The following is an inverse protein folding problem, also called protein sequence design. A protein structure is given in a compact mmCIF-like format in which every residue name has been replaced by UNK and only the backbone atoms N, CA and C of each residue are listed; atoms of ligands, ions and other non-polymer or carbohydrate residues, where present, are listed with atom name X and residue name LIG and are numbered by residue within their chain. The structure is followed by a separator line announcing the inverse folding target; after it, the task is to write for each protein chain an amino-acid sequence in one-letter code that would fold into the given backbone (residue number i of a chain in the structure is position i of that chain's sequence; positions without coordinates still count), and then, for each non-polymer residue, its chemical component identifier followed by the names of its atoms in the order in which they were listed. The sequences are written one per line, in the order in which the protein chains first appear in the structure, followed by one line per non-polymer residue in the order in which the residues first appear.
data_IF_884831286885
#
_entry.id   IF_884831286885
#
_cell.length_a   1.000
_cell.length_b   1.000
_cell.length_c   1.000
_cell.angle_alpha   90.00
_cell.angle_beta   90.00
_cell.angle_gamma   90.00
#
_symmetry.space_group_name_H-M   'P 1'
#
loop_
_entity.id
_entity.type
_entity.pdbx_description
1 polymer ?
#
# COMPACT_ATOMS: atom_id res chain seq x y z
N UNK A 1 51.47 -32.11 37.28
CA UNK A 1 50.86 -33.01 38.54
C UNK A 1 51.43 -34.36 37.64
N UNK A 2 50.56 -35.00 37.12
CA UNK A 2 50.90 -36.16 36.47
C UNK A 2 52.34 -36.68 36.39
N UNK A 3 53.42 -35.68 35.62
CA UNK A 3 54.63 -36.37 35.43
C UNK A 3 54.94 -35.96 36.68
N UNK A 4 55.05 -35.27 38.13
CA UNK A 4 55.53 -35.61 39.52
C UNK A 4 54.76 -36.77 40.22
N UNK A 5 54.27 -37.48 39.91
CA UNK A 5 53.81 -38.74 40.41
C UNK A 5 54.11 -39.59 39.44
N UNK A 6 54.44 -39.85 38.49
CA UNK A 6 55.12 -40.53 37.78
C UNK A 6 56.45 -41.04 38.90
N UNK A 7 57.50 -39.78 38.50
CA UNK A 7 58.66 -39.30 39.06
C UNK A 7 58.75 -39.80 40.50
N UNK A 8 57.62 -39.77 41.16
CA UNK A 8 57.52 -40.51 42.88
C UNK A 8 57.24 -41.46 43.06
N UNK A 9 56.71 -42.29 42.34
CA UNK A 9 56.22 -43.57 41.98
C UNK A 9 57.76 -44.56 41.30
N UNK A 10 58.69 -43.64 40.33
CA UNK A 10 59.41 -44.40 39.89
C UNK A 10 60.62 -44.85 40.84
N UNK A 11 60.92 -44.14 42.01
CA UNK A 11 61.65 -44.37 43.11
C UNK A 11 61.52 -45.63 44.01
N UNK A 12 60.22 -45.95 43.90
CA UNK A 12 59.67 -46.75 45.03
C UNK A 12 59.84 -48.55 44.33
N UNK A 13 59.52 -48.48 43.10
CA UNK A 13 59.67 -49.91 42.67
C UNK A 13 60.71 -50.19 41.26
N UNK A 14 61.12 -50.48 41.76
CA UNK A 14 62.43 -51.47 40.64
C UNK A 14 61.91 -52.88 40.04
N UNK A 15 60.90 -52.82 39.34
CA UNK A 15 60.53 -54.36 38.75
C UNK A 15 61.10 -54.15 37.10
N UNK A 16 60.66 -54.98 36.74
CA UNK A 16 61.07 -55.53 35.40
C UNK A 16 59.79 -56.50 34.80
N UNK A 17 59.29 -56.20 33.52
CA UNK A 17 58.80 -56.98 32.52
C UNK A 17 59.03 -57.82 31.86
N UNK A 18 58.88 -59.05 31.83
CA UNK A 18 59.17 -59.90 31.38
C UNK A 18 58.01 -60.55 29.48
N UNK A 19 58.60 -59.77 28.24
CA UNK A 19 58.10 -60.11 27.25
C UNK A 19 58.55 -61.21 26.38
N UNK A 20 57.45 -62.36 27.04
CA UNK A 20 58.24 -63.42 26.23
C UNK A 20 57.50 -63.65 24.57
N UNK A 21 58.01 -63.91 23.67
CA UNK A 21 57.80 -63.82 21.77
C UNK A 21 58.08 -65.09 21.46
N UNK A 22 57.76 -66.20 21.50
CA UNK A 22 57.92 -66.95 20.43
C UNK A 22 58.83 -67.57 21.55
N UNK A 23 60.39 -67.80 21.08
CA UNK A 23 61.39 -68.46 21.87
C UNK A 23 62.63 -67.53 22.58
N UNK A 24 62.18 -65.94 22.44
CA UNK A 24 62.85 -64.88 22.98
C UNK A 24 62.47 -64.05 24.31
N UNK A 25 63.15 -64.05 25.43
CA UNK A 25 62.75 -63.66 26.34
C UNK A 25 63.15 -61.70 26.48
N UNK A 26 62.77 -60.80 26.49
CA UNK A 26 63.04 -59.59 26.38
C UNK A 26 62.88 -58.76 27.77
N UNK A 27 63.75 -58.65 28.47
CA UNK A 27 63.75 -58.13 29.83
C UNK A 27 64.01 -56.61 29.32
N UNK A 28 62.62 -55.65 29.78
CA UNK A 28 62.07 -54.17 29.57
C UNK A 28 62.33 -54.13 31.11
N UNK A 29 62.36 -52.14 31.66
CA UNK A 29 62.41 -52.08 33.13
C UNK A 29 60.81 -51.44 33.06
N UNK A 30 60.22 -51.53 33.90
CA UNK A 30 59.16 -51.64 34.07
C UNK A 30 58.25 -50.73 34.00
N UNK A 31 59.24 -49.11 33.97
CA UNK A 31 59.31 -47.67 33.76
C UNK A 31 59.27 -47.39 32.14
N UNK A 32 60.26 -48.38 31.19
CA UNK A 32 60.13 -48.05 29.66
C UNK A 32 58.60 -48.27 29.27
N UNK A 33 58.51 -49.52 30.17
CA UNK A 33 57.62 -50.34 29.22
C UNK A 33 56.08 -49.42 29.52
N UNK A 34 55.69 -48.81 30.58
CA UNK A 34 54.54 -47.81 30.97
C UNK A 34 54.89 -46.79 29.92
N UNK A 35 55.65 -46.04 30.12
CA UNK A 35 56.17 -44.73 28.76
C UNK A 35 55.96 -45.11 27.80
N UNK A 36 56.15 -46.16 26.99
CA UNK A 36 56.06 -47.04 26.09
C UNK A 36 54.65 -47.47 25.70
N UNK A 37 53.79 -47.51 26.33
CA UNK A 37 52.51 -47.89 26.46
C UNK A 37 51.82 -46.78 26.68
N UNK A 38 52.04 -45.72 27.13
CA UNK A 38 51.61 -44.23 27.29
C UNK A 38 51.13 -43.59 26.09
N UNK A 39 52.78 -44.15 25.40
CA UNK A 39 53.25 -42.77 23.64
C UNK A 39 52.28 -43.95 22.76
N UNK A 40 52.02 -44.86 23.27
CA UNK A 40 51.40 -46.28 22.45
C UNK A 40 50.06 -45.76 22.09
N UNK A 41 49.41 -44.83 23.12
CA UNK A 41 48.19 -45.09 23.53
C UNK A 41 47.40 -43.16 22.89
N UNK A 42 48.85 -42.65 23.27
CA UNK A 42 48.76 -41.63 22.71
C UNK A 42 49.12 -41.16 21.12
N UNK A 43 49.65 -42.22 20.94
CA UNK A 43 49.89 -42.15 19.29
C UNK A 43 48.59 -42.36 18.44
N UNK A 44 47.78 -43.78 18.87
CA UNK A 44 47.06 -44.18 18.56
C UNK A 44 45.92 -43.09 18.81
N UNK A 45 45.68 -42.56 20.30
CA UNK A 45 44.30 -41.33 20.05
C UNK A 45 44.88 -40.35 19.03
N UNK A 46 45.89 -39.93 18.76
CA UNK A 46 46.13 -38.50 17.56
C UNK A 46 46.15 -39.43 16.36
N UNK A 47 46.35 -40.61 15.97
CA UNK A 47 45.84 -41.59 14.96
C UNK A 47 44.45 -41.43 14.17
N UNK A 48 43.88 -41.99 15.16
CA UNK A 48 42.39 -42.19 15.10
C UNK A 48 41.41 -40.74 15.19
N UNK A 49 41.84 -39.49 15.59
CA UNK A 49 41.84 -38.48 15.51
C UNK A 49 42.10 -37.44 14.29
N UNK A 50 42.99 -38.17 13.76
CA UNK A 50 43.55 -37.74 12.49
C UNK A 50 42.52 -38.31 11.15
N UNK A 51 42.25 -39.62 11.76
CA UNK A 51 41.36 -40.66 10.45
C UNK A 51 40.06 -39.83 10.51
N UNK A 52 39.47 -39.26 11.49
CA UNK A 52 38.27 -39.22 11.89
C UNK A 52 38.35 -37.35 11.31
N UNK A 53 39.29 -36.64 11.59
CA UNK A 53 39.57 -35.43 10.80
C UNK A 53 39.32 -35.19 9.20
N UNK A 54 40.46 -35.91 8.71
CA UNK A 54 39.60 -36.25 7.44
C UNK A 54 39.00 -36.43 6.80
N UNK A 55 38.28 -37.67 7.50
CA UNK A 55 36.79 -38.21 7.02
C UNK A 55 35.75 -37.45 7.00
N UNK A 56 36.14 -36.27 7.78
CA UNK A 56 35.12 -34.91 8.24
C UNK A 56 35.22 -33.47 7.30
N UNK A 57 36.88 -33.80 6.70
CA UNK A 57 37.14 -32.47 5.81
C UNK A 57 35.96 -32.10 4.35
N UNK A 58 35.34 -33.46 3.80
CA UNK A 58 34.31 -33.27 2.74
C UNK A 58 33.23 -32.58 2.98
N UNK A 59 32.24 -33.30 4.12
CA UNK A 59 31.09 -32.67 5.16
C UNK A 59 31.71 -30.74 5.21
N UNK A 60 32.92 -30.72 6.28
CA UNK A 60 32.77 -29.46 6.34
C UNK A 60 33.06 -28.33 5.15
N UNK A 61 34.25 -29.23 4.10
CA UNK A 61 33.81 -27.95 2.64
C UNK A 61 32.78 -28.10 2.22
N UNK A 62 31.53 -29.13 2.24
CA UNK A 62 30.29 -29.10 1.70
C UNK A 62 29.58 -27.83 2.40
N UNK A 63 29.18 -27.85 3.84
CA UNK A 63 28.43 -26.93 4.60
C UNK A 63 29.33 -25.31 4.46
N UNK A 64 30.68 -25.37 3.73
CA UNK A 64 31.30 -23.94 3.60
C UNK A 64 30.87 -23.50 2.11
N UNK A 65 30.73 -24.31 1.33
CA UNK A 65 30.26 -24.09 -0.46
C UNK A 65 28.64 -23.64 0.13
N UNK A 66 28.18 -24.15 0.46
CA UNK A 66 26.99 -24.11 0.99
C UNK A 66 26.70 -22.49 1.89
N UNK A 67 27.10 -22.59 2.50
CA UNK A 67 27.08 -21.15 3.26
C UNK A 67 27.50 -19.90 2.33
N UNK A 68 28.32 -20.40 1.68
CA UNK A 68 28.97 -19.29 0.45
C UNK A 68 27.93 -19.13 -0.33
N UNK A 69 27.69 -20.10 -1.13
CA UNK A 69 26.18 -19.88 -2.27
C UNK A 69 25.19 -19.10 -1.41
N UNK A 70 24.64 -19.33 0.03
CA UNK A 70 23.76 -18.74 0.57
C UNK A 70 24.02 -17.25 0.85
N UNK A 71 25.40 -17.40 1.03
CA UNK A 71 25.50 -15.39 1.40
C UNK A 71 25.94 -14.79 0.03
N UNK A 72 26.48 -15.22 -1.34
CA UNK A 72 26.11 -14.67 -2.53
C UNK A 72 24.66 -14.30 -2.79
N UNK A 73 23.53 -15.80 -2.78
CA UNK A 73 22.59 -15.26 -2.97
C UNK A 73 22.07 -14.31 -2.38
N UNK A 74 22.04 -14.11 -0.79
CA UNK A 74 21.43 -12.27 0.04
C UNK A 74 22.59 -11.49 -0.90
N UNK A 75 23.88 -11.75 -0.73
CA UNK A 75 24.43 -9.97 -1.48
C UNK A 75 23.78 -9.69 -3.11
N UNK A 76 23.42 -10.76 -4.21
CA UNK A 76 22.61 -10.18 -5.34
C UNK A 76 21.43 -10.41 -4.94
N UNK A 77 20.61 -10.77 -4.16
CA UNK A 77 19.11 -10.17 -3.53
C UNK A 77 19.11 -8.37 -3.14
N UNK A 78 20.16 -8.00 -2.24
CA UNK A 78 20.46 -6.95 -1.52
C UNK A 78 20.78 -5.90 -2.88
N UNK A 79 21.31 -6.13 -3.91
CA UNK A 79 21.55 -6.05 -5.20
C UNK A 79 20.64 -5.58 -6.06
N UNK A 80 20.04 -6.63 -6.33
CA UNK A 80 18.52 -6.13 -7.34
C UNK A 80 17.69 -5.49 -6.20
N UNK A 81 17.88 -5.82 -5.03
CA UNK A 81 16.51 -4.57 -4.34
C UNK A 81 16.73 -3.30 -4.33
N UNK A 82 18.25 -2.93 -4.04
CA UNK A 82 18.67 -1.42 -4.36
C UNK A 82 18.62 -1.42 -5.70
N UNK A 83 19.04 -2.03 -6.82
CA UNK A 83 18.96 -1.71 -8.81
C UNK A 83 17.06 -1.19 -8.68
N UNK A 84 16.34 -2.16 -8.01
CA UNK A 84 14.63 -2.26 -8.03
C UNK A 84 14.72 -0.65 -7.82
N UNK A 85 14.75 0.04 -6.51
CA UNK A 85 14.86 1.29 -5.76
C UNK A 85 15.23 2.29 -6.66
N UNK A 86 16.27 2.11 -7.27
CA UNK A 86 17.04 2.95 -8.25
C UNK A 86 16.14 3.23 -9.23
N UNK A 87 15.26 2.16 -9.73
CA UNK A 87 14.56 2.57 -11.17
C UNK A 87 15.81 2.43 -12.24
N UNK A 88 16.71 1.31 -11.93
CA UNK A 88 17.44 -0.08 -12.49
C UNK A 88 17.02 -1.01 -13.01
N UNK A 89 15.71 -1.07 -13.77
CA UNK A 89 15.01 -2.37 -13.53
C UNK A 89 15.69 -3.59 -14.07
N UNK A 90 15.87 -3.47 -15.15
CA UNK A 90 16.84 -4.52 -16.12
C UNK A 90 17.93 -5.65 -15.23
N UNK A 91 18.72 -4.07 -14.64
CA UNK A 91 19.48 -4.68 -13.35
C UNK A 91 19.22 -5.86 -12.34
N UNK A 92 18.13 -4.82 -11.48
CA UNK A 92 17.16 -5.59 -10.59
C UNK A 92 16.88 -6.95 -11.40
N UNK A 93 16.50 -6.95 -12.46
CA UNK A 93 16.15 -8.42 -12.73
C UNK A 93 17.17 -9.31 -13.17
N UNK A 94 18.43 -8.90 -13.64
CA UNK A 94 19.95 -9.80 -13.58
C UNK A 94 20.04 -10.30 -12.41
N UNK A 95 20.05 -9.32 -11.45
CA UNK A 95 20.46 -9.92 -9.97
C UNK A 95 19.37 -11.10 -9.33
N UNK A 96 18.19 -10.83 -9.55
CA UNK A 96 17.26 -11.48 -8.93
C UNK A 96 16.93 -12.71 -9.73
N UNK A 97 18.02 -12.59 -11.26
CA UNK A 97 17.66 -14.03 -11.80
C UNK A 97 19.03 -14.76 -11.24
N UNK A 98 20.04 -13.91 -10.91
CA UNK A 98 21.10 -15.19 -10.35
C UNK A 98 21.05 -15.54 -8.65
N UNK A 99 20.13 -14.75 -7.97
CA UNK A 99 19.60 -15.59 -6.57
C UNK A 99 19.01 -17.25 -7.03
N UNK A 100 18.10 -17.23 -8.35
CA UNK A 100 17.05 -17.74 -9.07
C UNK A 100 17.95 -19.22 -9.49
N UNK A 101 19.04 -18.80 -10.15
CA UNK A 101 20.06 -19.76 -10.55
C UNK A 101 20.63 -20.51 -9.30
N UNK A 102 20.96 -20.11 -7.75
CA UNK A 102 21.34 -20.82 -6.67
C UNK A 102 20.41 -21.36 -6.19
N UNK A 103 20.93 -23.05 -6.04
CA UNK A 103 19.89 -24.09 -5.69
C UNK A 103 19.99 -24.01 -3.91
N UNK A 104 21.03 -23.30 -3.28
CA UNK A 104 20.95 -22.98 -1.73
C UNK A 104 20.25 -21.56 -1.69
N UNK A 105 19.38 -20.97 -2.59
CA UNK A 105 19.10 -19.60 -2.30
C UNK A 105 17.98 -19.51 -0.93
N UNK A 106 17.75 -20.56 -0.63
CA UNK A 106 16.43 -21.13 0.50
C UNK A 106 15.33 -19.89 0.30
N UNK A 107 15.04 -19.29 1.55
CA UNK A 107 14.15 -17.93 1.59
C UNK A 107 14.20 -17.09 0.45
N UNK A 108 15.65 -17.23 0.42
CA UNK A 108 15.92 -15.62 -1.21
C UNK A 108 15.20 -15.73 -2.16
N UNK A 109 14.97 -16.85 -2.31
CA UNK A 109 13.85 -17.34 -3.75
C UNK A 109 13.12 -16.97 -4.02
N UNK A 110 11.68 -17.00 -2.84
CA UNK A 110 10.50 -16.00 -3.40
C UNK A 110 10.56 -14.52 -3.26
N UNK A 111 11.76 -13.87 -2.62
CA UNK A 111 12.02 -12.79 -2.89
C UNK A 111 12.23 -12.33 -3.90
N UNK A 112 13.53 -12.93 -4.58
CA UNK A 112 14.05 -12.88 -6.20
C UNK A 112 13.00 -12.61 -7.04
N UNK A 113 11.78 -13.75 -6.73
CA UNK A 113 10.88 -14.47 -7.97
C UNK A 113 10.13 -13.00 -8.37
N UNK A 114 9.69 -12.70 -6.50
CA UNK A 114 9.12 -11.06 -6.91
C UNK A 114 9.56 -9.94 -7.18
N UNK A 115 11.38 -9.87 -7.16
CA UNK A 115 11.46 -8.62 -7.61
C UNK A 115 11.97 -8.74 -8.90
N UNK A 116 12.27 -9.97 -9.35
CA UNK A 116 12.42 -9.93 -10.95
C UNK A 116 10.57 -9.80 -11.50
N UNK A 117 9.91 -10.60 -11.34
CA UNK A 117 8.35 -9.95 -11.63
C UNK A 117 8.03 -8.90 -11.77
N UNK A 118 8.90 -8.01 -10.23
CA UNK A 118 8.15 -6.34 -10.52
C UNK A 118 8.82 -5.53 -11.40
N UNK A 119 10.38 -6.10 -11.53
CA UNK A 119 10.94 -6.02 -12.47
C UNK A 119 10.88 -5.44 -13.70
N UNK A 120 10.16 -6.92 -14.28
CA UNK A 120 9.78 -7.27 -15.39
C UNK A 120 8.40 -6.76 -15.91
N UNK A 121 7.55 -6.40 -14.97
CA UNK A 121 6.44 -5.63 -15.02
C UNK A 121 6.69 -4.15 -15.24
N UNK A 122 7.77 -3.43 -14.73
CA UNK A 122 8.12 -1.92 -14.56
C UNK A 122 8.80 -2.11 -16.05
N UNK A 123 9.89 -2.73 -17.05
CA UNK A 123 9.71 -3.26 -18.23
C UNK A 123 8.78 -3.27 -19.25
N UNK A 124 7.75 -3.39 -18.54
CA UNK A 124 6.52 -4.05 -20.04
C UNK A 124 7.20 -5.34 -20.38
N UNK A 125 7.63 -5.94 -19.47
CA UNK A 125 8.03 -7.30 -20.45
C UNK A 125 7.50 -8.20 -19.23
N UNK A 126 5.94 -8.46 -20.19
CA UNK A 126 4.60 -9.53 -19.38
C UNK A 126 4.73 -10.68 -19.59
N UNK A 127 5.60 -10.90 -20.50
CA UNK A 127 5.72 -12.84 -20.82
C UNK A 127 6.97 -13.20 -19.32
N UNK A 128 8.36 -12.28 -19.77
CA UNK A 128 9.19 -12.61 -18.54
C UNK A 128 8.37 -12.59 -16.95
N UNK A 129 7.64 -11.54 -16.91
CA UNK A 129 6.67 -11.31 -15.31
C UNK A 129 6.09 -12.61 -14.99
N UNK A 130 5.07 -13.21 -16.33
CA UNK A 130 4.57 -14.52 -16.21
C UNK A 130 4.89 -15.86 -15.89
N UNK A 131 6.13 -15.51 -16.45
CA UNK A 131 7.51 -16.40 -16.32
C UNK A 131 7.39 -16.84 -14.42
N UNK A 132 7.75 -15.48 -14.03
CA UNK A 132 7.89 -15.61 -12.46
C UNK A 132 7.16 -15.77 -11.60
N UNK A 133 5.87 -15.32 -11.70
CA UNK A 133 4.75 -15.27 -11.26
C UNK A 133 4.25 -16.76 -11.46
N UNK A 134 4.75 -17.63 -12.38
CA UNK A 134 4.09 -18.99 -12.49
C UNK A 134 4.70 -19.94 -11.29
N UNK A 135 6.03 -19.66 -11.09
CA UNK A 135 6.79 -20.31 -10.17
C UNK A 135 6.29 -19.83 -8.92
N UNK A 136 5.70 -18.66 -8.33
CA UNK A 136 5.19 -18.26 -7.52
C UNK A 136 3.53 -18.94 -7.08
N UNK A 137 3.14 -19.81 -8.26
CA UNK A 137 1.59 -20.08 -8.01
C UNK A 137 1.86 -21.31 -7.27
N UNK A 138 3.02 -22.12 -7.29
CA UNK A 138 3.40 -23.24 -6.78
C UNK A 138 3.72 -23.18 -5.18
N UNK A 139 3.69 -21.63 -4.85
CA UNK A 139 4.34 -21.86 -3.45
C UNK A 139 3.05 -21.59 -2.36
N UNK A 140 3.07 -21.76 -1.11
CA UNK A 140 1.60 -22.14 -0.06
C UNK A 140 1.01 -20.56 -0.50
N UNK A 141 -0.36 -20.37 0.12
CA UNK A 141 -1.09 -19.32 -0.54
C UNK A 141 -1.07 -17.98 0.28
N UNK A 142 -0.36 -18.33 1.58
CA UNK A 142 -0.04 -16.91 2.24
C UNK A 142 1.67 -16.25 1.66
N UNK A 143 2.03 -16.51 0.55
CA UNK A 143 3.62 -16.32 -0.18
C UNK A 143 2.83 -15.65 -1.57
N UNK A 144 1.46 -16.18 -2.03
CA UNK A 144 0.95 -15.54 -3.14
C UNK A 144 0.32 -14.22 -3.27
N UNK A 145 0.15 -13.75 -1.94
CA UNK A 145 -0.53 -12.36 -1.75
C UNK A 145 0.37 -11.34 -2.90
N UNK A 146 1.35 -11.46 -2.57
CA UNK A 146 2.02 -10.20 -3.59
C UNK A 146 1.96 -10.46 -5.13
N UNK A 147 1.88 -12.12 -5.43
CA UNK A 147 1.64 -12.31 -6.94
C UNK A 147 0.31 -11.63 -7.69
N UNK A 148 -1.02 -11.49 -6.24
CA UNK A 148 -2.18 -11.74 -6.64
C UNK A 148 -1.96 -9.47 -6.86
N UNK A 149 -1.22 -9.09 -5.48
CA UNK A 149 -1.54 -7.71 -5.80
C UNK A 149 -0.95 -7.09 -6.68
N UNK A 150 0.57 -7.66 -7.24
CA UNK A 150 0.96 -7.11 -8.39
C UNK A 150 -0.10 -7.15 -9.62
N UNK A 151 -0.62 -8.54 -9.78
CA UNK A 151 -1.14 -8.24 -11.34
C UNK A 151 -2.41 -7.44 -11.36
N UNK A 152 -2.89 -7.37 -9.72
CA UNK A 152 -4.46 -6.08 -9.88
C UNK A 152 -4.09 -4.77 -10.34
N UNK A 153 -2.36 -4.54 -9.61
CA UNK A 153 -1.81 -3.59 -9.59
C UNK A 153 -1.44 -3.24 -11.63
N UNK A 154 -0.97 -4.35 -12.15
CA UNK A 154 -0.89 -3.97 -13.80
C UNK A 154 -1.77 -4.47 -14.24
N UNK A 155 -3.15 -4.68 -13.87
CA UNK A 155 -4.34 -4.75 -14.69
C UNK A 155 -4.55 -3.30 -14.57
N UNK A 156 -4.85 -2.67 -13.16
CA UNK A 156 -5.17 -1.84 -13.00
C UNK A 156 -5.09 -0.29 -14.08
N UNK A 157 -3.27 -0.71 -14.23
CA UNK A 157 -2.75 0.69 -14.80
C UNK A 157 -2.91 0.38 -16.74
N UNK A 158 -3.22 -1.03 -16.84
CA UNK A 158 -3.88 -1.29 -18.32
C UNK A 158 -5.57 -1.11 -18.79
N UNK A 159 -6.14 -0.78 -17.81
CA UNK A 159 -7.39 -0.69 -17.99
C UNK A 159 -7.97 -1.95 -17.54
N UNK A 160 -7.49 -3.48 -17.27
CA UNK A 160 -7.93 -4.43 -17.88
C UNK A 160 -8.61 -4.51 -16.32
N UNK A 161 -9.78 -4.35 -16.25
CA UNK A 161 -10.77 -4.54 -14.89
C UNK A 161 -11.32 -5.62 -14.25
N UNK A 162 -11.58 -6.72 -15.37
CA UNK A 162 -11.97 -8.11 -15.19
C UNK A 162 -10.62 -9.18 -14.50
N UNK A 163 -9.37 -8.71 -15.09
CA UNK A 163 -8.02 -9.31 -14.48
C UNK A 163 -7.91 -9.08 -13.18
N UNK A 164 -8.05 -7.48 -12.80
CA UNK A 164 -8.07 -6.91 -11.54
C UNK A 164 -9.14 -6.98 -10.73
N UNK A 165 -10.15 -7.42 -10.99
CA UNK A 165 -11.38 -8.17 -9.69
C UNK A 165 -11.19 -9.03 -9.30
N UNK A 166 -10.69 -9.76 -10.41
CA UNK A 166 -10.25 -11.84 -10.13
C UNK A 166 -8.67 -11.39 -9.13
N UNK A 167 -8.16 -10.99 -9.14
CA UNK A 167 -6.93 -10.66 -8.48
C UNK A 167 -6.69 -10.14 -6.96
N UNK A 168 -7.96 -8.92 -6.82
CA UNK A 168 -8.29 -8.17 -6.04
C UNK A 168 -8.98 -9.28 -4.86
N UNK A 169 -9.91 -9.77 -5.28
CA UNK A 169 -10.90 -10.71 -4.34
C UNK A 169 -9.71 -11.97 -3.78
N UNK A 170 -8.97 -12.60 -5.00
CA UNK A 170 -7.76 -13.97 -4.56
C UNK A 170 -7.17 -13.38 -3.16
N UNK A 171 -6.82 -11.88 -3.41
CA UNK A 171 -5.72 -11.35 -2.64
C UNK A 171 -6.81 -11.13 -0.99
N UNK A 172 -8.20 -10.59 -1.37
CA UNK A 172 -8.92 -10.14 -0.23
C UNK A 172 -8.89 -11.85 0.38
N UNK A 173 -9.71 -12.65 0.16
CA UNK A 173 -9.05 -14.29 0.56
C UNK A 173 -7.82 -14.64 1.45
N UNK A 174 -7.07 -14.16 1.30
CA UNK A 174 -5.91 -14.28 1.87
C UNK A 174 -5.52 -13.14 2.84
N UNK A 175 -5.85 -11.75 3.14
CA UNK A 175 -5.31 -11.22 3.93
C UNK A 175 -6.65 -9.27 3.27
N UNK A 176 -7.63 -9.70 3.76
CA UNK A 176 -8.65 -8.30 3.47
C UNK A 176 -8.82 -7.08 4.22
N UNK A 177 -7.65 -6.91 5.09
CA UNK A 177 -7.07 -5.66 5.77
C UNK A 177 -5.64 -5.15 5.65
N UNK A 178 -5.16 -5.58 4.34
CA UNK A 178 -3.78 -4.65 4.23
C UNK A 178 -4.26 -3.70 3.65
N UNK A 179 -3.81 -2.30 3.47
CA UNK A 179 -3.64 -1.79 3.59
C UNK A 179 -3.42 -1.24 2.09
N UNK A 180 -2.33 -1.62 0.99
CA UNK A 180 -2.02 -2.00 0.12
C UNK A 180 -3.03 -2.51 -0.61
N UNK A 181 -3.66 -3.45 -0.35
CA UNK A 181 -4.99 -4.04 -0.97
C UNK A 181 -6.55 -3.37 -0.92
N UNK A 182 -6.78 -2.46 -0.04
CA UNK A 182 -7.59 -1.62 0.38
C UNK A 182 -7.17 -0.45 -0.53
N UNK A 183 -5.98 -0.20 -0.54
CA UNK A 183 -5.64 1.28 -1.27
C UNK A 183 -6.07 0.84 -3.10
N UNK A 184 -5.21 -0.63 -3.50
CA UNK A 184 -5.73 -1.44 -4.90
C UNK A 184 -7.19 -1.22 -5.41
N UNK A 185 -7.83 -1.37 -4.43
CA UNK A 185 -9.43 -2.06 -4.32
C UNK A 185 -10.14 -0.50 -4.28
N UNK A 186 -9.62 0.60 -3.46
CA UNK A 186 -10.32 2.24 -3.89
C UNK A 186 -9.81 2.51 -5.32
N UNK A 187 -9.03 2.32 -5.73
CA UNK A 187 -8.50 2.90 -7.14
C UNK A 187 -9.66 1.93 -8.23
N UNK A 188 -9.59 1.12 -8.29
CA UNK A 188 -10.59 -0.05 -8.76
C UNK A 188 -12.36 0.33 -8.75
N UNK A 189 -12.46 0.62 -7.91
CA UNK A 189 -13.84 1.70 -7.43
C UNK A 189 -13.86 2.57 -7.82
N UNK A 190 -13.02 3.41 -7.54
CA UNK A 190 -13.10 4.98 -8.31
C UNK A 190 -13.13 5.02 -9.51
N UNK A 191 -12.21 4.38 -10.54
CA UNK A 191 -12.36 3.65 -11.87
C UNK A 191 -13.67 3.47 -12.41
N UNK A 192 -14.35 2.71 -11.66
CA UNK A 192 -15.51 2.06 -12.09
C UNK A 192 -16.68 3.07 -11.61
N UNK A 193 -16.80 4.19 -10.96
CA UNK A 193 -17.50 5.22 -10.32
C UNK A 193 -18.11 4.79 -9.23
N UNK A 194 -18.34 3.37 -8.51
CA UNK A 194 -18.81 3.04 -7.63
C UNK A 194 -18.46 3.89 -6.37
N UNK A 195 -19.29 5.15 -6.49
CA UNK A 195 -19.02 5.96 -5.43
C UNK A 195 -19.54 5.39 -3.95
N UNK A 196 -20.20 4.43 -3.33
CA UNK A 196 -20.65 4.03 -2.30
C UNK A 196 -18.96 3.05 -1.49
N UNK A 197 -18.72 2.47 -2.66
CA UNK A 197 -17.31 1.30 -2.27
C UNK A 197 -15.93 2.46 -1.97
N UNK A 198 -15.75 3.40 -2.90
CA UNK A 198 -15.27 4.71 -2.77
C UNK A 198 -15.09 4.73 -1.53
N UNK A 199 -16.78 5.82 -0.86
CA UNK A 199 -16.55 6.04 0.84
C UNK A 199 -15.91 4.92 1.69
N UNK A 200 -16.43 3.64 1.53
CA UNK A 200 -16.27 2.20 2.38
C UNK A 200 -14.57 2.47 2.72
N UNK A 201 -14.02 2.02 1.38
CA UNK A 201 -12.15 1.63 1.12
C UNK A 201 -11.84 2.88 1.74
N UNK A 202 -12.06 4.62 1.32
CA UNK A 202 -10.86 5.45 2.01
C UNK A 202 -11.95 5.88 3.43
N UNK A 203 -12.36 5.82 3.96
CA UNK A 203 -13.04 5.46 5.60
C UNK A 203 -12.02 4.31 6.38
N UNK A 204 -12.15 3.31 5.45
CA UNK A 204 -10.79 2.05 5.98
C UNK A 204 -9.70 2.33 6.10
N UNK A 205 -8.83 3.32 4.84
CA UNK A 205 -7.72 3.72 5.00
C UNK A 205 -7.50 4.89 5.77
N UNK A 206 -8.39 5.62 6.15
CA UNK A 206 -8.28 6.63 7.08
C UNK A 206 -8.16 6.22 8.58
N UNK A 207 -8.95 5.03 8.54
CA UNK A 207 -8.84 3.96 10.26
C UNK A 207 -7.33 3.48 10.30
N UNK A 208 -6.92 3.11 9.11
CA UNK A 208 -5.68 2.52 8.93
C UNK A 208 -4.28 3.51 8.94
N UNK A 209 -4.58 4.62 9.22
CA UNK A 209 -3.31 5.81 9.32
C UNK A 209 -3.27 5.93 7.57
N UNK A 210 -3.75 5.09 6.91
CA UNK A 210 -2.51 4.93 5.06
C UNK A 210 -2.98 5.67 4.38
N UNK A 211 -3.99 6.88 4.19
CA UNK A 211 -4.18 7.82 3.69
C UNK A 211 -4.69 9.08 4.57
N UNK A 212 -4.26 10.39 4.73
CA UNK A 212 -4.46 11.15 5.20
C UNK A 212 -5.67 11.80 5.11
N UNK A 213 -6.30 13.11 6.08
CA UNK A 213 -7.34 13.78 6.04
C UNK A 213 -7.92 14.23 4.75
N UNK A 214 -6.64 14.78 4.31
CA UNK A 214 -7.06 15.28 2.89
C UNK A 214 -7.25 14.69 1.68
N UNK A 215 -6.44 13.08 1.55
CA UNK A 215 -6.41 12.15 0.53
C UNK A 215 -8.14 11.72 0.75
N UNK A 216 -8.17 11.44 1.79
CA UNK A 216 -9.91 11.07 2.09
C UNK A 216 -10.72 11.91 1.55
N UNK A 217 -10.46 13.23 1.84
CA UNK A 217 -11.40 14.39 1.20
C UNK A 217 -11.65 14.49 0.18
N UNK A 218 -10.96 14.34 -0.60
CA UNK A 218 -10.82 14.62 -2.08
C UNK A 218 -11.51 12.78 -2.42
N UNK A 219 -11.51 12.09 -1.81
CA UNK A 219 -12.47 10.82 -2.02
C UNK A 219 -13.81 10.82 -1.97
N UNK A 220 -13.92 11.83 -0.76
CA UNK A 220 -15.44 11.68 -0.36
C UNK A 220 -15.81 13.37 -1.26
N UNK A 221 -15.47 13.97 -1.49
CA UNK A 221 -15.98 15.46 -3.12
C UNK A 221 -16.52 14.49 -4.01
N UNK A 222 -15.64 13.47 -4.10
CA UNK A 222 -15.69 12.87 -5.85
C UNK A 222 -16.75 11.94 -5.67
N UNK A 223 -16.73 11.09 -4.39
CA UNK A 223 -17.84 10.18 -4.30
C UNK A 223 -18.93 10.89 -3.94
N UNK A 224 -19.44 11.69 -3.15
CA UNK A 224 -20.49 12.11 -2.59
C UNK A 224 -21.55 13.37 -4.07
N UNK A 225 -20.24 14.26 -5.08
CA UNK A 225 -20.58 14.22 -5.82
C UNK A 225 -21.71 13.21 -7.00
N UNK A 226 -20.81 12.19 -7.03
CA UNK A 226 -21.50 11.24 -7.64
C UNK A 226 -22.79 10.53 -7.34
N UNK A 227 -22.75 10.69 -5.90
CA UNK A 227 -24.05 10.23 -5.71
C UNK A 227 -25.12 11.00 -6.04
N UNK A 228 -24.47 12.51 -5.68
CA UNK A 228 -25.88 13.46 -6.02
C UNK A 228 -25.97 13.50 -7.26
N UNK A 229 -25.31 13.52 -8.04
CA UNK A 229 -25.49 13.27 -9.49
C UNK A 229 -26.49 12.22 -10.54
N UNK A 230 -26.54 10.75 -9.81
CA UNK A 230 -27.11 9.84 -9.68
C UNK A 230 -28.66 9.65 -9.09
N UNK A 231 -28.54 10.99 -8.07
CA UNK A 231 -30.30 10.75 -7.44
C UNK A 231 -31.25 11.76 -8.17
N UNK A 232 -32.40 11.15 -8.85
CA UNK A 232 -33.23 11.38 -9.80
C UNK A 232 -34.62 11.81 -9.54
N UNK A 233 -34.90 12.03 -8.21
CA UNK A 233 -36.15 12.46 -7.05
C UNK A 233 -35.65 13.25 -5.84
N UNK A 234 -36.67 13.75 -5.66
CA UNK A 234 -36.56 14.30 -4.24
C UNK A 234 -36.43 13.44 -2.89
N UNK A 235 -36.61 12.60 -2.71
CA UNK A 235 -36.33 11.44 -1.91
C UNK A 235 -35.10 10.69 -2.40
N UNK A 236 -35.04 10.26 -3.21
CA UNK A 236 -33.38 10.17 -3.34
C UNK A 236 -32.31 10.62 -2.93
N UNK A 237 -32.75 12.40 -3.44
CA UNK A 237 -31.30 13.52 -2.83
C UNK A 237 -31.61 13.69 -1.40
N UNK A 238 -32.66 13.39 -0.58
CA UNK A 238 -32.88 13.90 0.33
C UNK A 238 -32.33 12.70 1.32
N UNK A 239 -31.89 11.45 0.75
CA UNK A 239 -31.26 10.03 1.48
C UNK A 239 -29.99 10.62 1.36
N UNK A 240 -29.59 10.65 0.26
CA UNK A 240 -28.21 11.54 -0.43
C UNK A 240 -27.64 12.08 0.26
N UNK A 241 -28.41 13.39 0.97
CA UNK A 241 -28.01 14.81 1.77
C UNK A 241 -27.83 14.57 3.47
N UNK A 242 -28.33 13.02 3.89
CA UNK A 242 -28.34 12.95 5.25
C UNK A 242 -27.06 12.33 5.43
N UNK A 243 -26.20 11.60 4.24
CA UNK A 243 -25.05 10.91 4.85
C UNK A 243 -24.25 11.94 4.48
N UNK A 244 -24.07 12.64 3.54
CA UNK A 244 -23.62 13.94 3.75
C UNK A 244 -22.51 14.30 4.62
N UNK A 245 -21.38 14.77 5.37
CA UNK A 245 -20.91 15.89 6.51
C UNK A 245 -21.46 16.98 5.94
N UNK A 246 -21.63 17.91 7.00
CA UNK A 246 -22.11 19.30 6.68
C UNK A 246 -21.12 20.02 6.50
N UNK A 247 -20.19 20.04 6.84
CA UNK A 247 -18.36 20.59 6.38
C UNK A 247 -18.59 20.71 4.81
N UNK A 248 -18.70 19.18 4.21
CA UNK A 248 -19.10 19.01 2.50
C UNK A 248 -20.19 19.43 1.66
N UNK A 249 -21.12 19.59 2.91
CA UNK A 249 -22.69 20.08 1.93
C UNK A 249 -21.75 21.70 1.83
N UNK A 250 -21.85 22.52 3.08
CA UNK A 250 -21.48 23.87 2.92
C UNK A 250 -20.30 24.11 2.18
N UNK A 251 -19.46 23.90 1.78
CA UNK A 251 -17.95 23.84 1.28
C UNK A 251 -18.11 23.36 -0.37
N UNK A 252 -17.31 22.16 -0.82
CA UNK A 252 -17.05 21.24 -1.85
C UNK A 252 -18.69 21.40 -3.28
N UNK A 253 -19.67 21.01 -1.82
CA UNK A 253 -20.94 20.28 -2.71
C UNK A 253 -22.00 21.93 -2.86
N UNK A 254 -21.59 22.69 -1.88
CA UNK A 254 -22.55 23.68 -1.82
C UNK A 254 -23.34 24.28 -3.19
N UNK A 255 -22.70 24.18 -3.93
CA UNK A 255 -23.21 24.55 -5.64
C UNK A 255 -24.35 23.78 -5.86
N UNK A 256 -23.36 22.05 -6.42
CA UNK A 256 -23.63 21.45 -6.85
C UNK A 256 -25.09 20.83 -6.37
N UNK A 257 -25.19 21.12 -5.12
CA UNK A 257 -26.65 20.66 -4.07
C UNK A 257 -27.45 21.76 -4.60
N UNK A 258 -27.83 23.00 -4.57
CA UNK A 258 -28.73 24.05 -5.17
C UNK A 258 -28.64 24.51 -7.05
N UNK A 259 -27.89 23.47 -7.40
CA UNK A 259 -27.87 23.20 -8.94
C UNK A 259 -28.58 21.47 -9.28
N UNK A 260 -28.67 20.96 -7.79
CA UNK A 260 -29.46 19.58 -8.41
C UNK A 260 -30.82 19.75 -7.59
N UNK A 261 -31.20 20.64 -6.74
CA UNK A 261 -32.63 21.26 -6.51
C UNK A 261 -33.46 21.60 -7.88
N UNK A 262 -32.77 22.62 -8.06
CA UNK A 262 -32.91 23.51 -9.31
C UNK A 262 -33.33 22.47 -10.45
N UNK A 263 -32.57 21.61 -11.05
CA UNK A 263 -32.76 20.75 -11.63
C UNK A 263 -33.84 19.40 -11.45
N UNK A 264 -33.94 19.15 -10.43
CA UNK A 264 -35.41 18.03 -10.09
C UNK A 264 -36.38 18.86 -9.91
N UNK A 265 -36.44 20.10 -10.27
CA UNK A 265 -37.67 21.40 -10.17
C UNK A 265 -38.03 21.38 -8.73
N UNK A 266 -37.29 21.36 -7.89
CA UNK A 266 -37.26 21.29 -6.35
C UNK A 266 -37.11 22.88 -5.55
N UNK A 267 -37.97 23.98 -7.00
CA UNK A 267 -37.04 25.18 -6.49
C UNK A 267 -37.27 25.94 -5.25
N UNK A 268 -38.14 25.70 -4.45
CA UNK A 268 -38.38 26.00 -3.11
C UNK A 268 -37.20 25.76 -1.96
N UNK A 269 -37.00 24.34 -2.34
CA UNK A 269 -36.11 24.08 -1.48
C UNK A 269 -34.60 24.59 -1.53
N UNK A 270 -34.35 24.80 -2.80
CA UNK A 270 -33.09 25.19 -3.86
C UNK A 270 -32.78 26.72 -2.72
N UNK A 271 -33.85 27.66 -3.39
CA UNK A 271 -34.08 28.72 -2.57
C UNK A 271 -33.84 29.00 -0.77
N UNK A 272 -34.39 27.87 -0.73
CA UNK A 272 -34.08 27.81 0.89
C UNK A 272 -32.89 27.66 1.18
N UNK A 273 -32.20 26.38 0.66
CA UNK A 273 -30.79 25.97 0.55
C UNK A 273 -29.75 27.06 0.41
N UNK A 274 -30.09 27.74 -0.71
CA UNK A 274 -29.32 29.79 -1.00
C UNK A 274 -29.25 30.41 0.12
N UNK A 275 -30.59 30.52 0.63
CA UNK A 275 -30.58 31.55 1.72
C UNK A 275 -29.73 30.95 2.99
N UNK A 276 -29.62 29.99 3.39
CA UNK A 276 -29.38 29.60 4.53
C UNK A 276 -27.25 29.46 4.15
N UNK A 277 -27.08 29.17 2.91
CA UNK A 277 -24.72 28.87 2.83
C UNK A 277 -25.04 30.11 2.15
N UNK A 278 -24.99 30.74 1.46
CA UNK A 278 -24.48 31.68 0.60
C UNK A 278 -23.99 32.97 1.71
N UNK A 279 -25.13 33.34 2.96
CA UNK A 279 -24.18 34.17 3.60
C UNK A 279 -22.87 34.22 3.98
N UNK A 280 -22.93 32.81 4.12
CA UNK A 280 -21.24 32.56 4.51
C UNK A 280 -20.16 32.24 3.88
N UNK A 281 -20.38 31.84 2.17
CA UNK A 281 -19.88 30.80 1.67
C UNK A 281 -19.80 32.01 0.29
N UNK A 282 -20.58 33.19 0.40
CA UNK A 282 -20.46 34.17 -1.31
C UNK A 282 -19.94 33.68 -2.32
N UNK A 283 -20.46 32.47 -2.64
CA UNK A 283 -20.23 31.89 -3.71
C UNK A 283 -21.14 32.57 -4.82
N UNK A 284 -20.97 33.08 -5.62
CA UNK A 284 -21.59 33.57 -7.16
C UNK A 284 -22.26 32.89 -7.55
N UNK A 285 -21.76 31.69 -7.60
CA UNK A 285 -22.48 30.48 -8.61
C UNK A 285 -24.32 30.04 -7.83
N UNK A 286 -23.94 30.06 -6.85
CA UNK A 286 -25.23 30.41 -6.07
C UNK A 286 -26.38 31.24 -5.93
N UNK A 287 -25.99 32.12 -6.29
CA UNK A 287 -26.89 33.50 -6.73
C UNK A 287 -27.47 32.91 -8.05
N UNK A 288 -26.63 32.02 -9.20
CA UNK A 288 -27.21 31.55 -10.37
C UNK A 288 -28.83 30.61 -9.70
N UNK A 289 -28.32 29.71 -9.37
CA UNK A 289 -29.30 28.91 -9.01
C UNK A 289 -30.54 29.30 -7.94
N UNK A 290 -30.49 30.15 -7.51
CA UNK A 290 -31.25 31.47 -6.47
C UNK A 290 -32.15 32.17 -7.57
N UNK A 291 -31.62 32.49 -8.69
CA UNK A 291 -32.37 33.40 -9.53
C UNK A 291 -32.92 32.45 -10.43
N UNK A 292 -32.29 31.56 -10.94
CA UNK A 292 -33.19 30.36 -11.78
C UNK A 292 -34.46 29.72 -11.20
N UNK A 293 -34.24 29.48 -9.92
CA UNK A 293 -35.33 28.95 -8.99
C UNK A 293 -36.26 29.84 -8.46
N UNK A 294 -36.48 31.14 -8.01
CA UNK A 294 -37.37 32.07 -8.08
C UNK A 294 -38.25 32.32 -9.15
N UNK A 295 -37.50 32.35 -10.39
CA UNK A 295 -38.74 32.39 -11.25
C UNK A 295 -39.98 31.84 -11.24
N UNK A 296 -39.40 30.22 -11.17
CA UNK A 296 -40.66 29.40 -10.83
C UNK A 296 -41.65 29.15 -9.72
N UNK A 297 -41.46 30.43 -9.12
CA UNK A 297 -42.14 30.56 -7.51
C UNK A 297 -43.41 31.26 -7.36
N UNK A 298 -44.29 31.64 -6.54
CA UNK A 298 -45.44 32.25 -6.42
C UNK A 298 -44.77 33.67 -6.42
N UNK A 299 -45.85 34.85 -6.99
CA UNK A 299 -45.61 36.04 -6.64
C UNK A 299 -44.72 36.52 -5.37
N UNK A 300 -45.57 35.88 -4.27
CA UNK A 300 -45.09 36.22 -3.04
C UNK A 300 -44.03 36.39 -2.67
N UNK A 301 -43.46 34.90 -2.93
CA UNK A 301 -42.07 34.56 -2.91
C UNK A 301 -41.51 34.94 -3.06
N UNK A 302 -41.42 35.50 -4.68
CA UNK A 302 -40.51 36.00 -5.57
C UNK A 302 -39.99 37.73 -4.75
N UNK A 303 -41.13 38.37 -4.45
CA UNK A 303 -40.83 39.41 -3.53
C UNK A 303 -40.29 38.90 -2.11
N UNK A 304 -40.29 38.34 -2.07
CA UNK A 304 -39.63 37.67 -0.37
C UNK A 304 -38.26 37.69 -1.09
N UNK A 305 -38.00 36.84 -2.35
CA UNK A 305 -36.93 36.85 -2.55
C UNK A 305 -35.74 37.86 -2.82
N UNK A 306 -36.15 39.04 -3.40
CA UNK A 306 -35.88 40.09 -4.11
C UNK A 306 -35.48 40.85 -2.46
N UNK A 307 -36.44 41.29 -1.39
CA UNK A 307 -36.29 41.80 -0.32
C UNK A 307 -35.29 40.92 0.44
N UNK A 308 -34.77 39.73 0.06
CA UNK A 308 -33.73 39.24 0.65
C UNK A 308 -32.31 39.29 0.24
N UNK A 309 -32.42 39.50 -1.35
CA UNK A 309 -31.16 39.56 -1.98
C UNK A 309 -31.08 40.95 -1.87
N UNK A 310 -31.32 42.01 -1.73
CA UNK A 310 -31.67 43.68 -1.24
C UNK A 310 -30.98 43.50 0.17
N UNK A 311 -31.36 42.59 1.66
CA UNK A 311 -30.30 42.70 2.54
C UNK A 311 -29.24 42.28 2.53
N UNK A 312 -28.89 41.13 1.36
CA UNK A 312 -27.17 40.64 1.42
C UNK A 312 -26.72 41.94 0.48
N UNK A 313 -27.23 42.68 -0.58
CA UNK A 313 -26.53 43.86 -1.14
C UNK A 313 -26.32 45.04 0.10
N UNK A 314 -27.31 45.18 1.03
CA UNK A 314 -26.82 46.45 2.34
C UNK A 314 -25.55 45.58 2.54
N UNK A 315 -24.74 44.43 2.81
CA UNK A 315 -23.76 43.64 3.52
C UNK A 315 -22.55 44.11 2.61
N UNK A 316 -23.12 44.01 1.22
CA UNK A 316 -22.06 44.02 0.18
C UNK A 316 -22.27 45.08 -1.04
N UNK A 317 -22.32 46.40 -0.75
CA UNK A 317 -22.82 47.04 -1.79
C UNK A 317 -21.93 47.56 -2.90
N UNK A 318 -20.55 46.89 -3.10
CA UNK A 318 -19.98 46.73 -4.16
C UNK A 318 -19.57 45.57 -4.72
N UNK A 319 -20.73 44.64 -4.59
CA UNK A 319 -20.34 43.03 -4.53
C UNK A 319 -21.36 43.13 -6.14
N UNK A 320 -20.68 43.17 -7.33
CA UNK A 320 -21.09 42.80 -8.75
C UNK A 320 -21.55 41.80 -9.15
N UNK A 321 -21.50 40.63 -8.82
CA UNK A 321 -22.10 39.39 -8.98
C UNK A 321 -23.38 39.61 -8.52
N UNK A 322 -23.83 40.03 -7.13
CA UNK A 322 -25.21 39.99 -6.92
C UNK A 322 -26.13 41.40 -7.24
N UNK A 323 -25.35 42.60 -7.60
CA UNK A 323 -26.24 43.51 -8.60
C UNK A 323 -26.63 43.03 -9.68
N UNK A 324 -25.50 42.31 -10.30
CA UNK A 324 -26.07 41.38 -11.71
C UNK A 324 -27.30 40.75 -11.39
N UNK A 325 -27.60 39.88 -10.68
CA UNK A 325 -28.53 38.65 -9.93
C UNK A 325 -29.75 39.65 -9.86
N UNK A 326 -29.62 40.81 -9.04
CA UNK A 326 -30.81 41.52 -7.98
C UNK A 326 -31.25 41.79 -9.71
N UNK A 327 -31.02 42.73 -10.74
CA UNK A 327 -30.88 43.37 -11.91
C UNK A 327 -31.78 42.13 -12.57
N UNK A 328 -31.46 40.85 -12.85
CA UNK A 328 -32.28 39.78 -13.43
C UNK A 328 -33.25 39.72 -12.91
N UNK A 329 -33.66 39.56 -11.61
CA UNK A 329 -34.59 39.49 -11.07
C UNK A 329 -35.71 40.60 -10.62
N UNK A 330 -35.26 41.44 -10.78
CA UNK A 330 -36.31 42.72 -10.92
C UNK A 330 -36.55 42.97 -12.55
N UNK A 331 -35.67 42.54 -13.36
CA UNK A 331 -36.39 42.41 -14.85
C UNK A 331 -37.72 41.24 -15.26
N UNK A 332 -37.43 40.60 -14.27
CA UNK A 332 -38.37 39.43 -14.30
C UNK A 332 -39.59 39.60 -13.74
N UNK A 333 -39.32 40.32 -12.82
CA UNK A 333 -40.96 40.98 -12.35
C UNK A 333 -40.85 42.26 -12.47
N UNK A 334 -40.46 42.61 -14.07
CA UNK A 334 -40.97 44.21 -14.94
C UNK A 334 -40.77 45.21 -14.06
N UNK A 335 -39.79 45.29 -12.84
CA UNK A 335 -39.26 46.21 -12.31
C UNK A 335 -38.32 47.07 -13.05
N UNK A 336 -39.01 47.60 -14.11
CA UNK A 336 -37.56 48.38 -15.43
C UNK A 336 -36.73 49.38 -14.78
N UNK A 337 -37.21 50.35 -14.27
CA UNK A 337 -36.29 51.08 -13.32
C UNK A 337 -35.18 50.27 -11.87
N UNK A 338 -35.78 49.79 -11.49
CA UNK A 338 -34.76 48.57 -10.25
C UNK A 338 -33.79 48.10 -11.15
N UNK A 339 -34.07 47.04 -12.51
CA UNK A 339 -33.59 46.26 -12.62
C UNK A 339 -32.36 47.04 -13.89
N UNK A 340 -32.54 48.43 -14.49
CA UNK A 340 -31.76 49.16 -14.65
C UNK A 340 -30.36 49.50 -13.65
N UNK A 341 -30.62 50.20 -12.92
CA UNK A 341 -29.57 49.89 -11.68
C UNK A 341 -29.12 49.45 -11.64
N UNK A 342 -29.73 48.18 -10.97
CA UNK A 342 -28.74 47.22 -10.72
C UNK A 342 -27.94 46.83 -11.16
N UNK A 343 -28.06 46.61 -12.42
CA UNK A 343 -27.88 46.12 -13.96
C UNK A 343 -26.16 46.91 -14.20
N UNK A 344 -26.76 48.51 -14.47
CA UNK A 344 -25.87 49.60 -14.71
C UNK A 344 -24.14 49.73 -13.90
N UNK A 345 -25.07 49.60 -12.44
CA UNK A 345 -24.45 49.76 -10.61
C UNK A 345 -23.38 48.60 -11.20
N UNK A 346 -23.88 46.89 -11.41
CA UNK A 346 -22.64 46.02 -11.60
C UNK A 346 -21.79 45.89 -12.69
N UNK A 347 -22.25 46.91 -13.74
CA UNK A 347 -21.19 47.20 -15.09
C UNK A 347 -20.18 48.33 -14.60
N UNK A 348 -20.87 49.17 -13.74
CA UNK A 348 -19.84 50.04 -13.18
C UNK A 348 -18.27 49.37 -12.58
N UNK A 349 -18.53 48.50 -11.12
CA UNK A 349 -18.10 47.83 -10.57
C UNK A 349 -17.28 46.38 -11.55
#
# INVERSE_FOLDING_TARGET
AAAVVLALASGIYTGNVYVVVEQTMLRINLHAFVLGLLLSVFVLYFLIKFVFGLLNIPARMQRFGIARKGRQASASLNSAGLAYFEGRFEKAEQEAAKVLQNKEAGDNRTLALMLGAHAADQMENFELRDRYLHEIEHLPQKQQLSRHLLLAESALSRRDYPTAAQNLEAAAKINSNLSRLVRLQLRYAFDHGDAADVLAKAEKLVKAGAINDYEAEQYQNWAYRRLLSEATDAGSLKACLKHIPESIKSGELCVAIAEKYERLGLYAEAVKWVKAHYPQTRQPELLEAFVESVRFLSEREQQKAIDLADSWLQEQPDNAPLLMYLGQLAYGRKLWGKAQGYLEASIAL
#
